data_IF_247410665416
#
_entry.id   IF_247410665416
#
_cell.length_a   1.000
_cell.length_b   1.000
_cell.length_c   1.000
_cell.angle_alpha   90.00
_cell.angle_beta   90.00
_cell.angle_gamma   90.00
#
_symmetry.space_group_name_H-M   'P 1'
#
loop_
_entity.id
_entity.type
_entity.pdbx_description
1 polymer ?
#
# COMPACT_ATOMS: atom_id res chain seq x y z
N UNK A 1 26.26 -13.15 -0.65
CA UNK A 1 24.61 -13.55 -1.29
C UNK A 1 24.09 -12.12 -1.72
N UNK A 2 23.68 -11.88 -2.84
CA UNK A 2 22.69 -10.47 -2.81
C UNK A 2 21.45 -10.46 -2.93
N UNK A 3 20.94 -9.87 -1.78
CA UNK A 3 19.50 -10.34 -1.56
C UNK A 3 18.68 -9.18 -2.51
N UNK A 4 18.14 -10.74 -3.00
CA UNK A 4 16.97 -10.09 -4.80
C UNK A 4 15.88 -9.48 -3.96
N UNK A 5 15.84 -8.01 -4.49
CA UNK A 5 14.50 -8.02 -4.64
C UNK A 5 13.60 -7.64 -5.20
N UNK A 6 12.33 -8.84 -5.20
CA UNK A 6 11.40 -8.79 -5.78
C UNK A 6 10.63 -7.29 -6.04
N UNK A 7 10.59 -7.91 -7.50
CA UNK A 7 9.86 -6.55 -8.41
C UNK A 7 8.73 -6.97 -7.95
N UNK A 8 7.48 -5.28 -7.91
CA UNK A 8 6.33 -5.07 -7.94
C UNK A 8 5.96 -5.75 -9.29
N UNK A 9 4.64 -6.72 -9.30
CA UNK A 9 3.94 -6.75 -10.81
C UNK A 9 3.28 -5.57 -11.56
N UNK A 10 3.02 -5.50 -12.56
CA UNK A 10 2.30 -4.41 -13.26
C UNK A 10 1.00 -3.73 -12.83
N UNK A 11 0.34 -5.03 -12.14
CA UNK A 11 -1.04 -4.65 -11.46
C UNK A 11 -0.53 -3.82 -10.18
N UNK A 12 0.26 -4.16 -9.87
CA UNK A 12 0.36 -3.50 -8.47
C UNK A 12 1.28 -2.56 -8.60
N UNK A 13 1.51 -2.58 -9.65
CA UNK A 13 2.17 -0.57 -9.87
C UNK A 13 0.74 -0.07 -10.05
N UNK A 14 0.14 -0.44 -10.99
CA UNK A 14 -1.37 0.64 -11.30
C UNK A 14 -2.48 0.80 -10.03
N UNK A 15 -2.36 -0.17 -9.33
CA UNK A 15 -2.98 0.13 -7.88
C UNK A 15 -2.05 0.96 -7.27
N UNK A 16 -0.77 0.63 -7.39
CA UNK A 16 -0.31 2.11 -6.20
C UNK A 16 -0.13 3.52 -7.41
N UNK A 17 0.04 3.75 -8.16
CA UNK A 17 -0.13 4.65 -9.10
C UNK A 17 -1.49 5.39 -9.11
N UNK A 18 -2.77 4.46 -9.06
CA UNK A 18 -4.05 4.56 -8.42
C UNK A 18 -4.17 5.77 -7.35
N UNK A 19 -3.99 5.35 -6.41
CA UNK A 19 -3.79 5.45 -5.12
C UNK A 19 -3.25 6.88 -5.10
N UNK A 20 -1.91 6.65 -5.47
CA UNK A 20 -0.93 7.86 -5.39
C UNK A 20 -1.66 9.56 -6.36
N UNK A 21 -2.69 8.98 -7.04
CA UNK A 21 -3.41 10.13 -8.03
C UNK A 21 -4.45 10.55 -6.82
N UNK A 22 -4.59 10.07 -6.09
CA UNK A 22 -5.59 11.08 -4.72
C UNK A 22 -4.76 12.39 -4.30
N UNK A 23 -3.29 12.50 -4.42
CA UNK A 23 -2.67 13.95 -4.41
C UNK A 23 -2.87 13.93 -2.55
N UNK A 24 -3.07 13.04 -1.46
CA UNK A 24 -2.62 13.06 -0.54
C UNK A 24 -1.37 13.32 0.07
N UNK A 25 -1.16 14.76 1.19
CA UNK A 25 -0.28 15.27 1.12
C UNK A 25 0.59 14.30 2.30
N UNK A 26 1.56 13.30 1.61
CA UNK A 26 2.59 12.47 2.98
C UNK A 26 3.86 11.90 2.05
N UNK A 27 3.82 10.73 3.01
CA UNK A 27 4.87 10.02 2.60
C UNK A 27 4.11 8.73 1.70
N UNK A 28 4.53 7.99 1.20
CA UNK A 28 4.61 6.93 0.99
C UNK A 28 5.40 6.05 1.14
N UNK A 29 5.34 4.36 1.59
CA UNK A 29 6.47 3.81 2.07
C UNK A 29 5.73 2.67 1.63
N UNK A 30 6.55 2.06 0.37
CA UNK A 30 6.10 0.72 -0.84
C UNK A 30 6.98 -0.30 -0.04
N UNK A 31 6.43 -0.99 0.62
CA UNK A 31 6.97 -2.25 1.03
C UNK A 31 7.72 -3.43 -0.25
N UNK A 32 8.30 -4.08 0.11
CA UNK A 32 8.71 -5.87 -0.45
C UNK A 32 7.90 -6.90 -0.75
N UNK A 33 6.88 -7.33 -2.14
CA UNK A 33 6.54 -8.34 -1.83
C UNK A 33 6.93 -9.63 -0.69
N UNK A 34 5.98 -9.98 -0.43
CA UNK A 34 6.02 -10.86 0.52
C UNK A 34 6.06 -12.38 -0.06
N UNK A 35 6.57 -13.70 0.14
CA UNK A 35 6.41 -14.65 -0.32
C UNK A 35 5.80 -15.45 -1.17
N UNK A 36 4.24 -14.82 -0.47
CA UNK A 36 2.97 -14.98 -1.68
C UNK A 36 2.91 -13.91 -2.80
N UNK A 37 4.09 -12.69 -2.45
CA UNK A 37 3.98 -11.68 -4.08
C UNK A 37 2.97 -10.32 -3.12
N UNK A 38 2.33 -10.68 -2.23
CA UNK A 38 1.96 -9.93 -1.48
C UNK A 38 2.72 -8.64 -1.41
N UNK A 39 1.88 -6.80 -1.45
CA UNK A 39 2.57 -6.08 -1.03
C UNK A 39 1.61 -4.95 0.12
N UNK A 40 2.62 -4.35 0.72
CA UNK A 40 1.95 -3.63 1.55
C UNK A 40 2.61 -1.98 1.02
N UNK A 41 1.45 -1.49 0.74
CA UNK A 41 2.30 0.65 0.83
C UNK A 41 0.99 1.27 2.09
N UNK A 42 2.23 2.10 2.69
CA UNK A 42 1.40 2.96 3.78
C UNK A 42 1.33 4.41 3.27
N UNK A 43 0.83 4.88 3.01
CA UNK A 43 0.89 6.26 2.98
C UNK A 43 0.52 6.88 4.36
N UNK A 44 1.93 7.84 4.80
CA UNK A 44 1.40 8.45 5.93
C UNK A 44 0.94 10.25 5.57
N UNK A 45 0.08 10.45 5.73
CA UNK A 45 -0.07 12.16 5.60
C UNK A 45 -0.47 13.15 7.43
N UNK A 46 -0.57 13.77 7.44
CA UNK A 46 -0.69 14.59 8.55
C UNK A 46 -2.00 14.28 9.29
N UNK A 47 -3.11 14.24 8.75
CA UNK A 47 -4.27 13.96 9.54
C UNK A 47 -4.47 12.32 9.16
N UNK A 48 -4.07 11.64 8.86
CA UNK A 48 -4.80 10.09 7.94
C UNK A 48 -3.62 9.81 7.74
N UNK A 49 -3.15 8.18 8.67
CA UNK A 49 -2.19 7.40 7.60
C UNK A 49 -3.51 5.84 7.02
N UNK A 50 -2.94 5.70 5.52
CA UNK A 50 -3.61 4.59 5.10
C UNK A 50 -2.61 3.24 5.26
N UNK A 51 -3.00 2.34 5.26
CA UNK A 51 -2.28 0.73 4.86
C UNK A 51 -3.27 0.39 3.94
N UNK A 52 -2.60 -0.05 2.78
CA UNK A 52 -2.89 -0.66 1.64
C UNK A 52 -1.93 -2.19 1.69
N UNK A 53 -2.94 -3.34 1.36
CA UNK A 53 -2.48 -4.82 1.09
C UNK A 53 -2.50 -4.73 -0.49
N UNK A 54 -2.18 -5.08 -1.15
CA UNK A 54 -2.03 -5.32 -2.81
C UNK A 54 -1.98 -6.59 -3.23
N UNK A 55 -1.97 -7.64 -3.36
CA UNK A 55 -2.13 -8.83 -4.07
C UNK A 55 -1.39 -8.64 -5.29
N UNK A 56 -0.84 -10.10 -6.09
CA UNK A 56 -0.12 -10.06 -7.47
C UNK A 56 -0.76 -9.28 -7.82
N UNK A 57 -1.86 -9.76 -8.84
CA UNK A 57 -3.04 -9.49 -9.55
C UNK A 57 -3.62 -8.20 -9.75
N UNK A 58 -3.22 -7.31 -7.96
CA UNK A 58 -4.64 -6.39 -8.40
C UNK A 58 -5.58 -5.90 -7.40
N UNK A 59 -5.67 -7.54 -6.66
CA UNK A 59 -6.63 -6.96 -6.16
C UNK A 59 -5.76 -6.65 -4.57
N UNK A 60 -7.04 -5.46 -4.34
CA UNK A 60 -6.36 -4.81 -2.59
C UNK A 60 -7.46 -4.55 -1.46
N UNK A 61 -7.16 -4.27 -0.49
CA UNK A 61 -7.59 -4.19 0.63
C UNK A 61 -7.29 -2.59 1.72
N UNK A 62 -7.72 -1.91 1.81
CA UNK A 62 -7.32 -0.70 2.49
C UNK A 62 -7.90 -0.85 4.38
N UNK A 63 -6.78 -0.06 4.55
CA UNK A 63 -7.09 0.73 6.31
C UNK A 63 -6.86 1.65 6.67
N UNK A 64 -7.48 2.58 7.43
CA UNK A 64 -7.00 4.07 7.52
C UNK A 64 -7.31 4.57 8.88
N UNK A 65 -6.58 5.28 9.74
CA UNK A 65 -6.58 5.87 10.41
C UNK A 65 -6.14 7.14 11.09
N UNK A 66 -6.49 7.83 12.02
CA UNK A 66 -5.35 9.19 12.07
C UNK A 66 -3.89 8.94 13.20
N UNK A 67 -3.15 9.50 12.45
CA UNK A 67 -2.13 9.32 13.13
C UNK A 67 -1.67 8.68 14.56
N UNK A 68 -1.09 7.69 14.79
CA UNK A 68 -1.32 7.01 16.17
C UNK A 68 -2.53 6.60 16.85
N UNK A 69 -3.55 6.22 16.30
CA UNK A 69 -4.52 5.93 15.77
C UNK A 69 -4.92 4.42 16.13
N UNK A 70 -5.96 3.78 16.29
CA UNK A 70 -6.43 2.38 15.76
C UNK A 70 -6.70 2.32 14.20
N UNK A 71 -6.59 1.41 13.74
CA UNK A 71 -7.03 0.95 12.51
C UNK A 71 -8.37 0.78 12.00
N UNK A 72 -8.68 1.16 10.96
CA UNK A 72 -10.52 1.19 10.79
C UNK A 72 -10.05 0.92 9.68
N UNK A 73 -10.97 -0.39 9.14
CA UNK A 73 -10.62 -1.18 7.88
C UNK A 73 -11.40 -0.34 7.21
N UNK A 74 -11.65 -0.46 5.68
CA UNK A 74 -12.53 0.41 4.87
C UNK A 74 -12.15 -0.96 3.64
N UNK A 75 -12.95 -2.23 3.73
CA UNK A 75 -12.73 -3.01 2.53
C UNK A 75 -13.37 -2.74 1.29
N UNK A 76 -12.69 -2.06 0.52
CA UNK A 76 -13.01 -1.64 -0.83
C UNK A 76 -12.53 -3.24 -1.87
N UNK A 77 -14.02 -3.72 -2.41
CA UNK A 77 -14.47 -4.68 -3.59
C UNK A 77 -14.36 -4.48 -5.13
#
# INVERSE_FOLDING_TARGET
>A
MAFEVPKLTDRQQEVISHWQSFNVPGQWLIGQPDKDGVVEAIMKGENIEWSLTIEPFGESAESSREPGGTWVDGITV
#
